data_IF_345649016569
#
_entry.id   IF_345649016569
#
_cell.length_a   1.000
_cell.length_b   1.000
_cell.length_c   1.000
_cell.angle_alpha   90.00
_cell.angle_beta   90.00
_cell.angle_gamma   90.00
#
_symmetry.space_group_name_H-M   'P 1'
#
loop_
_entity.id
_entity.type
_entity.pdbx_description
1 polymer ?
#
# COMPACT_ATOMS: atom_id res chain seq x y z
N UNK A 1 -1.25 19.19 -12.45
CA UNK A 1 -1.59 19.71 -11.37
C UNK A 1 -0.73 19.33 -10.26
N UNK A 2 -0.98 19.70 -8.81
CA UNK A 2 0.10 19.33 -7.51
C UNK A 2 -1.54 18.40 -7.56
N UNK A 3 -1.12 17.39 -6.77
CA UNK A 3 -1.95 16.49 -5.61
C UNK A 3 -1.29 16.35 -4.67
N UNK A 4 -2.64 15.89 -3.77
CA UNK A 4 -2.12 15.34 -2.54
C UNK A 4 -1.94 13.78 -2.07
N UNK A 5 -0.71 13.33 -1.91
CA UNK A 5 -0.45 11.68 -2.49
C UNK A 5 -0.12 11.54 -0.81
N UNK A 6 -0.96 10.98 -0.04
CA UNK A 6 -0.70 10.12 1.19
C UNK A 6 -0.01 8.66 1.15
N UNK A 7 1.08 7.92 1.60
CA UNK A 7 1.11 6.76 1.16
C UNK A 7 1.37 6.15 2.82
N UNK A 8 0.85 5.27 3.11
CA UNK A 8 0.55 4.46 4.25
C UNK A 8 1.49 3.35 4.39
N UNK A 9 2.16 3.22 5.17
CA UNK A 9 3.24 1.67 5.35
C UNK A 9 2.93 1.13 6.45
N UNK A 10 2.53 -0.39 6.23
CA UNK A 10 1.79 -1.14 7.17
C UNK A 10 2.42 -2.11 7.62
N UNK A 11 4.14 -1.87 7.06
CA UNK A 11 4.88 -2.90 7.71
C UNK A 11 5.41 -3.25 8.98
N UNK A 12 5.70 -3.72 9.54
CA UNK A 12 6.01 -4.41 10.77
C UNK A 12 7.25 -3.77 11.12
N UNK A 13 8.79 -3.81 10.01
CA UNK A 13 10.02 -3.62 10.19
C UNK A 13 9.98 -2.24 9.40
N UNK A 14 10.38 -0.98 10.32
CA UNK A 14 11.06 0.13 10.06
C UNK A 14 12.36 -0.36 8.96
N UNK A 15 12.03 0.07 7.76
CA UNK A 15 13.66 -0.39 6.32
C UNK A 15 13.16 -1.85 5.86
N UNK A 16 11.56 -2.16 5.66
CA UNK A 16 11.53 -3.33 5.43
C UNK A 16 11.47 -3.18 3.85
N UNK A 17 11.75 -3.92 2.98
CA UNK A 17 11.51 -4.01 1.84
C UNK A 17 10.54 -3.07 0.90
N UNK A 18 9.11 -3.07 1.34
CA UNK A 18 7.79 -2.39 1.16
C UNK A 18 8.12 -0.93 2.16
N UNK A 19 8.91 -0.84 2.98
CA UNK A 19 8.79 0.57 3.50
C UNK A 19 10.19 1.61 2.27
N UNK A 20 11.67 0.30 1.78
CA UNK A 20 11.81 0.90 1.01
C UNK A 20 11.02 1.63 -0.55
N UNK A 21 10.65 0.60 -0.70
CA UNK A 21 9.69 0.67 -2.13
C UNK A 21 9.14 2.36 -2.48
N UNK A 22 8.10 2.04 -1.18
CA UNK A 22 7.06 3.21 -0.56
C UNK A 22 8.36 4.48 0.08
N UNK A 23 9.29 4.57 0.31
CA UNK A 23 10.30 5.82 0.06
C UNK A 23 10.31 5.91 -1.25
N UNK A 24 10.73 5.03 -2.12
CA UNK A 24 11.52 5.69 -3.80
C UNK A 24 9.84 6.25 -3.92
N UNK A 25 8.83 5.60 -4.15
CA UNK A 25 7.62 6.15 -5.23
C UNK A 25 7.18 7.34 -4.18
N UNK A 26 7.49 7.86 -2.64
CA UNK A 26 7.02 9.44 -2.00
C UNK A 26 8.05 10.17 -2.47
N UNK A 27 9.81 9.69 -2.81
CA UNK A 27 10.92 10.56 -3.92
C UNK A 27 10.04 11.28 -4.95
N UNK A 28 9.43 9.82 -5.67
CA UNK A 28 9.22 10.38 -6.99
C UNK A 28 7.96 11.58 -7.25
N UNK A 29 7.40 10.85 -6.49
CA UNK A 29 5.85 12.06 -6.26
C UNK A 29 6.14 13.19 -5.77
N UNK A 30 7.69 13.70 -5.24
CA UNK A 30 8.09 14.79 -4.39
C UNK A 30 8.55 15.24 -5.62
N UNK A 31 9.37 14.64 -6.49
CA UNK A 31 10.15 15.73 -7.73
C UNK A 31 9.65 15.87 -8.88
N UNK A 32 8.10 14.96 -8.87
CA UNK A 32 7.05 15.38 -9.66
C UNK A 32 6.08 16.76 -9.49
N UNK A 33 6.21 17.63 -8.31
CA UNK A 33 5.40 18.32 -7.48
C UNK A 33 4.29 18.35 -6.89
N UNK A 34 4.42 16.94 -6.14
CA UNK A 34 2.98 16.88 -5.57
C UNK A 34 3.18 17.14 -4.07
N UNK A 35 2.25 16.86 -3.20
CA UNK A 35 2.51 17.02 -1.61
C UNK A 35 2.00 15.76 -1.28
N UNK A 36 3.19 15.15 -0.63
CA UNK A 36 3.44 14.20 -0.47
C UNK A 36 3.44 13.74 1.14
N UNK A 37 2.70 12.84 1.85
CA UNK A 37 2.77 12.43 3.32
C UNK A 37 2.89 10.71 3.09
N UNK A 38 4.22 10.50 3.98
CA UNK A 38 4.66 9.29 4.25
C UNK A 38 4.09 8.97 5.98
N UNK A 39 3.14 8.38 5.85
CA UNK A 39 2.78 7.67 7.84
C UNK A 39 3.02 6.37 7.71
N UNK A 40 3.58 6.05 8.43
CA UNK A 40 3.95 4.52 9.04
C UNK A 40 3.06 4.46 10.20
N UNK A 41 2.84 3.32 9.91
CA UNK A 41 1.79 2.24 10.85
C UNK A 41 2.61 1.99 12.07
N UNK A 42 3.63 1.69 11.86
CA UNK A 42 4.89 1.02 12.87
C UNK A 42 4.61 1.95 14.09
N UNK A 43 4.72 0.62 15.38
CA UNK A 43 4.42 1.60 16.89
C UNK A 43 3.05 2.26 17.23
N UNK A 44 2.27 2.19 15.91
CA UNK A 44 0.78 2.81 16.40
C UNK A 44 -0.01 2.49 17.42
N UNK A 45 -0.70 2.35 18.10
CA UNK A 45 -2.08 1.98 19.09
C UNK A 45 -3.11 2.08 18.01
N UNK A 46 -3.46 0.92 17.38
CA UNK A 46 -4.43 0.64 16.68
C UNK A 46 -5.10 -0.68 17.05
N UNK A 47 -6.88 0.11 17.60
CA UNK A 47 -7.57 -0.63 18.14
C UNK A 47 -8.04 -1.96 16.97
N UNK A 48 -8.62 -3.13 17.82
CA UNK A 48 -8.33 -4.60 17.50
C UNK A 48 -9.96 -4.46 16.53
N UNK A 49 -9.93 -5.47 16.00
CA UNK A 49 -11.27 -5.88 15.09
C UNK A 49 -12.12 -6.34 16.31
N UNK A 50 -13.72 -5.80 15.69
CA UNK A 50 -14.94 -6.48 16.41
C UNK A 50 -15.47 -7.61 16.22
N UNK A 51 -14.87 -8.33 15.38
CA UNK A 51 -15.76 -9.43 15.00
C UNK A 51 -16.80 -9.34 13.76
N UNK A 52 -16.42 -8.76 13.16
CA UNK A 52 -17.69 -8.52 12.12
C UNK A 52 -17.41 -9.89 10.52
N UNK A 53 -16.32 -10.32 10.79
CA UNK A 53 -15.86 -11.19 9.94
C UNK A 53 -15.50 -11.21 8.59
N UNK A 54 -15.71 -10.18 8.12
CA UNK A 54 -15.94 -9.46 6.65
C UNK A 54 -14.51 -9.85 6.36
N UNK A 55 -13.66 -10.27 7.21
CA UNK A 55 -12.06 -10.22 7.33
C UNK A 55 -10.97 -11.37 6.86
N UNK A 56 -11.98 -12.72 6.94
CA UNK A 56 -11.28 -13.94 6.76
C UNK A 56 -10.91 -14.51 5.72
N UNK A 57 -10.92 -13.45 4.26
CA UNK A 57 -10.98 -13.51 3.23
C UNK A 57 -9.12 -12.87 2.01
N UNK A 58 -8.61 -11.94 3.50
CA UNK A 58 -8.37 -11.13 2.83
C UNK A 58 -6.81 -11.23 2.15
N UNK A 59 -5.70 -12.38 2.59
CA UNK A 59 -4.67 -12.88 2.56
C UNK A 59 -3.12 -11.90 2.13
N UNK A 60 -3.71 -11.02 3.43
CA UNK A 60 -2.52 -9.38 3.31
C UNK A 60 -2.04 -9.58 4.98
N UNK A 61 -1.57 -8.75 5.32
CA UNK A 61 -0.53 -8.25 6.62
C UNK A 61 -1.67 -7.75 7.23
N UNK A 62 -2.23 -7.96 8.96
CA UNK A 62 -2.42 -7.68 9.96
C UNK A 62 -2.96 -6.40 9.93
N UNK A 63 -1.86 -5.55 9.67
CA UNK A 63 -2.07 -3.75 9.80
C UNK A 63 -2.82 -3.47 8.59
N UNK A 64 -2.46 -4.15 7.88
CA UNK A 64 -3.49 -3.26 6.41
C UNK A 64 -4.84 -3.57 6.61
N UNK A 65 -4.94 -4.54 7.07
CA UNK A 65 -6.67 -5.13 7.52
C UNK A 65 -7.30 -4.34 8.41
N UNK A 66 -6.28 -4.01 9.67
CA UNK A 66 -7.01 -3.02 10.71
C UNK A 66 -7.28 -1.56 9.97
N UNK A 67 -6.19 -0.87 9.84
CA UNK A 67 -6.13 0.23 8.61
C UNK A 67 -7.61 -0.20 7.84
N UNK A 68 -7.77 -0.95 7.05
CA UNK A 68 -8.97 -1.25 5.91
C UNK A 68 -10.58 -1.06 6.93
N UNK A 69 -10.03 -2.41 8.05
CA UNK A 69 -11.14 -1.85 8.84
C UNK A 69 -11.69 -0.49 9.44
N UNK A 70 -11.03 0.43 9.82
CA UNK A 70 -10.93 1.60 10.31
C UNK A 70 -11.08 3.02 8.99
N UNK A 71 -11.02 2.70 7.99
CA UNK A 71 -11.35 3.27 7.36
C UNK A 71 -12.91 3.15 6.68
N UNK A 72 -13.75 2.02 7.02
CA UNK A 72 -14.75 1.59 6.82
C UNK A 72 -15.92 2.61 7.19
N UNK A 73 -15.97 3.39 7.89
CA UNK A 73 -16.76 4.51 8.53
C UNK A 73 -16.68 5.51 7.65
N UNK A 74 -15.82 5.49 6.37
CA UNK A 74 -15.88 6.76 6.03
C UNK A 74 -16.72 6.64 4.38
N UNK A 75 -16.89 5.38 4.50
CA UNK A 75 -18.16 5.21 3.50
C UNK A 75 -18.81 6.05 3.06
N UNK A 76 -20.12 6.38 4.48
CA UNK A 76 -20.99 7.38 4.32
C UNK A 76 -20.44 9.17 4.51
N UNK A 77 -19.22 9.21 4.03
CA UNK A 77 -18.73 10.51 4.14
C UNK A 77 -18.36 10.72 3.29
N UNK A 78 -17.90 12.62 2.89
CA UNK A 78 -17.26 13.33 1.66
C UNK A 78 -15.73 12.66 2.00
N UNK A 79 -15.20 11.54 1.83
CA UNK A 79 -14.44 10.93 1.76
C UNK A 79 -13.13 11.51 0.52
N UNK A 80 -11.88 11.77 0.75
CA UNK A 80 -11.17 12.41 -0.66
C UNK A 80 -9.94 11.46 -1.63
N UNK A 81 -10.09 10.33 -0.81
CA UNK A 81 -9.30 9.76 -1.61
C UNK A 81 -9.58 9.14 -2.84
N UNK A 82 -8.86 8.83 -4.04
CA UNK A 82 -9.94 8.52 -5.53
C UNK A 82 -9.03 7.53 -5.79
N UNK A 83 -7.39 7.58 -6.14
CA UNK A 83 -6.44 6.96 -7.03
C UNK A 83 -6.25 6.30 -5.84
N UNK A 84 -5.66 4.44 -6.17
CA UNK A 84 -5.57 3.22 -4.34
C UNK A 84 -4.52 2.88 -5.19
N UNK A 85 -3.30 2.51 -4.89
CA UNK A 85 -2.20 1.67 -5.17
C UNK A 85 -1.95 1.07 -3.85
N UNK A 86 -1.02 -0.55 -4.92
CA UNK A 86 -0.25 -1.23 -3.78
C UNK A 86 0.64 -1.43 -3.96
N UNK A 87 1.87 -1.27 -3.13
CA UNK A 87 3.22 -1.45 -3.23
C UNK A 87 3.54 -2.84 -2.30
N UNK A 88 3.65 -4.39 -2.90
CA UNK A 88 4.01 -5.08 -2.16
C UNK A 88 5.52 -5.94 -2.61
N UNK A 89 5.76 -6.53 -1.62
CA UNK A 89 7.47 -7.56 -1.90
C UNK A 89 6.82 -9.01 -1.02
N UNK A 90 7.14 -9.90 -1.94
CA UNK A 90 7.18 -11.48 -1.50
C UNK A 90 8.60 -12.02 -1.47
N UNK A 91 9.17 -13.03 -0.93
CA UNK A 91 9.93 -14.06 -1.23
C UNK A 91 10.05 -14.63 -2.47
N UNK A 92 8.75 -15.36 -2.98
CA UNK A 92 8.28 -15.73 -3.99
C UNK A 92 8.09 -14.84 -5.46
N UNK A 93 8.75 -15.46 -6.47
CA UNK A 93 9.26 -14.39 -7.54
C UNK A 93 7.59 -14.87 -8.39
N UNK A 94 6.57 -15.73 -7.97
CA UNK A 94 5.04 -15.70 -8.65
C UNK A 94 4.40 -14.78 -8.76
N UNK A 95 4.01 -14.36 -9.50
CA UNK A 95 2.86 -12.63 -9.26
C UNK A 95 1.50 -13.35 -8.63
N UNK A 96 1.00 -14.45 -8.56
CA UNK A 96 0.43 -15.07 -7.54
C UNK A 96 0.57 -14.85 -6.05
N UNK A 97 1.93 -14.84 -5.90
CA UNK A 97 2.03 -14.07 -4.55
C UNK A 97 1.38 -12.91 -4.26
N UNK A 98 0.83 -12.33 -4.64
CA UNK A 98 0.12 -10.59 -4.83
C UNK A 98 -1.42 -10.96 -4.69
N UNK A 99 -1.86 -11.91 -6.02
CA UNK A 99 -3.18 -11.76 -6.22
C UNK A 99 -4.35 -11.88 -4.69
N UNK A 100 -4.43 -12.45 -3.83
CA UNK A 100 -5.09 -12.82 -2.60
C UNK A 100 -4.82 -11.31 -1.91
N UNK A 101 -3.63 -11.08 -1.41
CA UNK A 101 -3.68 -9.46 -0.95
C UNK A 101 -4.59 -8.07 -1.97
N UNK A 102 -3.47 -8.35 -3.00
CA UNK A 102 -4.69 -7.47 -4.19
C UNK A 102 -5.84 -7.67 -4.34
N UNK A 103 -6.86 -8.91 -4.07
CA UNK A 103 -8.00 -9.22 -4.41
C UNK A 103 -8.86 -8.42 -2.90
N UNK A 104 -7.85 -9.00 -1.93
CA UNK A 104 -8.36 -8.57 -0.59
C UNK A 104 -8.32 -6.85 -0.43
N UNK A 105 -7.61 -5.97 -1.29
CA UNK A 105 -8.07 -4.86 -1.12
C UNK A 105 -8.80 -3.67 -1.66
N UNK A 106 -8.57 -4.99 -3.46
CA UNK A 106 -9.61 -4.76 -4.43
C UNK A 106 -11.12 -4.45 -3.49
N UNK A 107 -11.31 -5.19 -3.17
CA UNK A 107 -12.77 -5.56 -2.45
C UNK A 107 -13.40 -4.64 -1.14
N UNK A 108 -12.50 -4.06 -1.32
CA UNK A 108 -12.25 -2.80 0.16
C UNK A 108 -12.69 -1.47 -0.72
N UNK A 109 -12.26 -1.17 -2.08
CA UNK A 109 -12.20 -0.63 -2.95
C UNK A 109 -13.16 -0.08 -3.48
N UNK A 110 -14.17 -1.53 -3.74
CA UNK A 110 -15.03 -1.51 -4.54
C UNK A 110 -16.10 -1.36 -3.37
N UNK A 111 -15.99 -0.30 -2.38
CA UNK A 111 -17.19 -0.52 -1.48
C UNK A 111 -17.00 1.25 -1.29
N UNK A 112 -16.38 2.08 -2.22
CA UNK A 112 -16.05 3.23 -2.33
C UNK A 112 -15.96 3.86 -3.75
N UNK A 113 -17.25 4.20 -4.12
CA UNK A 113 -17.77 4.26 -5.27
C UNK A 113 -17.13 5.92 -6.40
N UNK A 114 -16.33 6.46 -5.38
CA UNK A 114 -15.60 7.49 -6.20
C UNK A 114 -14.00 7.16 -6.02
N UNK A 115 -13.82 6.17 -5.54
CA UNK A 115 -12.27 5.19 -5.23
C UNK A 115 -11.90 4.25 -6.59
N UNK A 116 -10.37 4.17 -6.75
CA UNK A 116 -10.63 2.77 -7.75
C UNK A 116 -9.19 2.29 -8.12
N UNK A 117 -9.09 1.10 -7.84
CA UNK A 117 -7.76 0.31 -7.26
C UNK A 117 -7.13 0.94 -8.92
N UNK A 118 -5.54 1.68 -9.07
CA UNK A 118 -4.92 1.93 -9.97
C UNK A 118 -4.49 0.82 -10.55
N UNK A 119 -3.65 0.10 -9.42
CA UNK A 119 -2.69 -0.50 -9.91
C UNK A 119 -1.55 -1.25 -8.48
N UNK A 120 -0.38 -1.83 -8.90
CA UNK A 120 0.25 -2.59 -8.01
C UNK A 120 1.65 -1.86 -8.48
N UNK A 121 2.37 -1.86 -7.83
CA UNK A 121 3.93 -2.28 -7.25
C UNK A 121 4.61 -3.54 -6.95
N UNK A 122 4.98 -4.94 -7.40
CA UNK A 122 4.93 -5.80 -6.91
C UNK A 122 6.72 -6.16 -7.01
N UNK A 123 7.53 -6.23 -6.13
CA UNK A 123 8.67 -6.59 -5.56
C UNK A 123 8.88 -8.57 -5.32
N UNK A 124 8.11 -9.53 -6.61
CA UNK A 124 8.99 -10.80 -5.87
C UNK A 124 10.63 -11.50 -5.88
N UNK A 125 10.79 -12.89 -5.35
CA UNK A 125 11.86 -12.70 -5.14
C UNK A 125 12.79 -12.26 -4.16
N UNK A 126 12.05 -11.37 -3.31
CA UNK A 126 12.59 -10.32 -2.14
C UNK A 126 13.01 -11.06 -1.15
N UNK A 127 13.83 -11.99 -0.84
CA UNK A 127 13.13 -13.11 0.08
C UNK A 127 14.06 -12.87 1.26
N UNK A 128 15.01 -11.87 1.88
CA UNK A 128 15.40 -11.44 2.54
C UNK A 128 15.33 -9.74 2.92
N UNK A 129 15.57 -10.00 4.44
CA UNK A 129 15.36 -8.34 4.83
C UNK A 129 16.17 -7.04 4.09
N UNK A 130 15.51 -6.09 3.85
CA UNK A 130 16.26 -4.51 3.70
C UNK A 130 17.27 -4.83 2.11
N UNK A 131 16.75 -5.65 1.42
CA UNK A 131 17.68 -6.31 0.41
C UNK A 131 16.80 -5.61 -0.73
N UNK A 132 15.67 -4.64 -1.07
CA UNK A 132 14.78 -4.18 -1.86
C UNK A 132 15.66 -3.10 -2.62
N UNK A 133 16.73 -2.07 -2.13
CA UNK A 133 17.33 -1.62 -2.73
C UNK A 133 18.56 -2.07 -4.22
N UNK A 134 18.67 -3.35 -4.00
CA UNK A 134 19.74 -4.38 -4.97
C UNK A 134 18.73 -4.47 -6.11
N UNK A 135 17.25 -4.68 -5.76
CA UNK A 135 16.85 -4.75 -6.87
C UNK A 135 15.97 -3.45 -8.22
N UNK A 136 17.28 -3.32 -8.52
CA UNK A 136 16.94 -1.54 -9.46
C UNK A 136 15.99 -2.07 -10.28
N UNK A 137 15.04 -2.65 -10.72
CA UNK A 137 13.64 -2.88 -11.75
C UNK A 137 12.86 -2.74 -10.88
N UNK A 138 12.41 -3.23 -9.41
CA UNK A 138 11.38 -3.08 -8.86
C UNK A 138 11.99 -1.47 -8.52
N UNK A 139 13.06 -1.22 -7.79
CA UNK A 139 13.09 0.31 -7.05
C UNK A 139 12.25 0.97 -8.52
N UNK A 140 13.05 1.06 -9.77
CA UNK A 140 12.79 1.67 -10.64
C UNK A 140 10.98 2.01 -10.82
N UNK A 141 10.73 0.57 -10.64
CA UNK A 141 9.13 0.58 -10.92
C UNK A 141 8.43 1.43 -9.62
N UNK A 142 8.97 1.19 -8.72
CA UNK A 142 8.15 2.06 -7.39
C UNK A 142 8.52 3.71 -7.70
N UNK A 143 9.83 4.26 -7.95
CA UNK A 143 9.85 5.42 -8.85
C UNK A 143 9.08 6.12 -9.72
N UNK A 144 9.19 5.45 -10.83
CA UNK A 144 8.16 5.56 -12.02
C UNK A 144 6.63 5.86 -11.43
N UNK A 145 6.07 4.68 -10.99
CA UNK A 145 5.12 4.75 -10.24
C UNK A 145 4.84 5.91 -9.33
N UNK A 146 5.83 6.83 -8.30
CA UNK A 146 5.48 8.05 -7.50
C UNK A 146 5.81 9.07 -8.62
N UNK A 147 6.42 8.86 -9.57
CA UNK A 147 6.93 9.82 -10.87
C UNK A 147 5.21 10.31 -11.33
N UNK A 148 4.54 9.19 -11.94
CA UNK A 148 3.36 9.26 -12.53
C UNK A 148 1.82 9.70 -12.07
N UNK A 149 2.37 9.48 -10.46
CA UNK A 149 0.95 10.29 -9.34
C UNK A 149 -0.11 11.26 -10.25
#
# INVERSE_FOLDING_TARGET
MAKKVLIISTSFRGGSNSDILAKECAKGAKEAGHDVELLSLKGKDIKYCIGCLSCQRNGMCGQMKTLLDRLNPLYSTDYSFRDIYMIATAAENDESAFEKAYNGLQGWVDCFEKASLKGIVSGGGIDAANIAASHVDVMKKAYELGKKL
#
